data_IF_623615108059
#
_entry.id   IF_623615108059
#
_cell.length_a   1.000
_cell.length_b   1.000
_cell.length_c   1.000
_cell.angle_alpha   90.00
_cell.angle_beta   90.00
_cell.angle_gamma   90.00
#
_symmetry.space_group_name_H-M   'P 1'
#
loop_
_entity.id
_entity.type
_entity.pdbx_description
1 polymer ?
#
# COMPACT_ATOMS: atom_id res chain seq x y z
N UNK A 1 -3.56 15.00 7.43
CA UNK A 1 -3.20 13.95 6.19
C UNK A 1 -2.97 14.43 4.80
N UNK A 2 -2.39 14.07 4.22
CA UNK A 2 -2.43 14.91 2.77
C UNK A 2 -2.79 13.69 1.71
N UNK A 3 -3.92 13.69 1.49
CA UNK A 3 -4.40 13.22 0.22
C UNK A 3 -3.41 12.95 -1.06
N UNK A 4 -2.12 13.41 -0.94
CA UNK A 4 -1.30 13.54 -2.55
C UNK A 4 -0.31 12.21 -2.21
N UNK A 5 -0.55 10.78 -1.80
CA UNK A 5 -0.07 9.66 -1.67
C UNK A 5 -0.40 8.66 -2.62
N UNK A 6 0.10 7.42 -2.70
CA UNK A 6 -0.62 6.30 -3.64
C UNK A 6 -1.41 5.82 -2.78
N UNK A 7 -1.58 5.64 -1.37
CA UNK A 7 -2.23 4.80 -0.49
C UNK A 7 -3.08 6.40 0.31
N UNK A 8 -3.99 6.15 1.25
CA UNK A 8 -5.31 6.67 1.92
C UNK A 8 -4.97 6.15 2.96
N UNK A 9 -4.97 6.21 4.34
CA UNK A 9 -5.28 5.87 5.68
C UNK A 9 -5.71 6.66 6.39
N UNK A 10 -7.06 5.35 6.75
CA UNK A 10 -7.72 5.70 8.14
C UNK A 10 -7.99 4.89 8.76
N UNK A 11 -8.53 5.16 10.18
CA UNK A 11 -8.96 5.01 10.93
C UNK A 11 -10.40 4.60 11.85
N UNK A 12 -11.07 3.69 11.92
CA UNK A 12 -12.35 3.09 12.27
C UNK A 12 -12.06 2.16 13.89
N UNK A 13 -11.90 3.44 15.19
CA UNK A 13 -11.46 2.70 16.43
C UNK A 13 -10.30 1.74 16.39
N UNK A 14 -9.85 0.36 16.40
CA UNK A 14 -8.90 -0.83 16.41
C UNK A 14 -8.35 -0.93 14.92
N UNK A 15 -9.56 -0.28 14.08
CA UNK A 15 -9.53 -0.72 12.68
C UNK A 15 -7.98 0.01 11.88
N UNK A 16 -7.71 0.03 11.23
CA UNK A 16 -6.51 0.80 10.34
C UNK A 16 -6.95 -0.03 8.70
N UNK A 17 -7.53 1.34 7.91
CA UNK A 17 -8.14 0.74 6.58
C UNK A 17 -6.90 1.60 5.56
N UNK A 18 -6.19 0.71 4.49
CA UNK A 18 -5.16 1.64 3.99
C UNK A 18 -6.13 1.20 2.48
N UNK A 19 -6.59 2.33 2.14
CA UNK A 19 -6.93 2.49 0.71
C UNK A 19 -5.45 2.52 -0.49
N UNK A 20 -5.82 1.75 -1.59
CA UNK A 20 -5.07 2.14 -2.33
C UNK A 20 -5.73 3.12 -3.62
N UNK A 21 -4.53 4.44 -4.09
CA UNK A 21 -4.90 5.73 -3.84
C UNK A 21 -4.34 6.22 -5.80
N UNK A 22 -4.53 5.19 -6.64
CA UNK A 22 -3.91 5.31 -8.19
C UNK A 22 -5.12 4.70 -8.72
N UNK A 23 -6.34 5.38 -8.89
CA UNK A 23 -7.23 5.25 -9.68
C UNK A 23 -7.12 5.24 -11.07
N UNK A 24 -6.17 5.81 -11.54
CA UNK A 24 -5.96 6.26 -13.12
C UNK A 24 -5.13 4.92 -13.65
N UNK A 25 -4.12 4.03 -12.74
CA UNK A 25 -3.56 2.92 -12.74
C UNK A 25 -4.41 1.86 -12.62
N UNK A 26 -5.65 1.76 -12.40
CA UNK A 26 -6.15 1.00 -11.52
C UNK A 26 -5.36 0.40 -10.61
N UNK A 27 -5.17 1.27 -9.66
CA UNK A 27 -4.30 0.55 -8.46
C UNK A 27 -3.17 -0.22 -8.47
N UNK A 28 -2.08 -0.32 -9.47
CA UNK A 28 -1.05 -1.06 -10.19
C UNK A 28 -0.20 -0.53 -9.17
N UNK A 29 0.83 -1.64 -8.28
CA UNK A 29 1.73 -1.71 -7.15
C UNK A 29 2.84 -1.41 -8.26
N UNK A 30 3.51 0.30 -8.08
CA UNK A 30 4.75 0.66 -8.72
C UNK A 30 5.51 0.76 -7.34
N UNK A 31 6.93 0.75 -7.55
CA UNK A 31 7.93 1.00 -6.07
C UNK A 31 7.24 2.11 -5.70
N UNK A 32 7.13 3.16 -5.63
CA UNK A 32 6.75 4.15 -4.60
C UNK A 32 5.38 4.00 -3.62
N UNK A 33 4.19 3.56 -4.55
CA UNK A 33 3.04 2.38 -3.90
C UNK A 33 3.75 1.16 -2.79
N UNK A 34 4.65 0.44 -3.60
CA UNK A 34 5.25 -1.11 -2.59
C UNK A 34 5.89 -0.18 -1.38
N UNK A 35 6.79 1.02 -1.75
CA UNK A 35 7.38 1.58 -0.54
C UNK A 35 5.88 2.51 0.65
N UNK A 36 5.25 2.85 0.34
CA UNK A 36 4.10 3.49 0.90
C UNK A 36 2.88 2.17 1.62
N UNK A 37 2.92 1.11 0.95
CA UNK A 37 2.39 0.08 1.68
C UNK A 37 3.40 -0.56 2.73
N UNK A 38 4.13 -0.44 2.55
CA UNK A 38 5.57 -1.33 3.30
C UNK A 38 5.38 -0.24 4.80
N UNK A 39 5.49 1.00 4.48
CA UNK A 39 5.67 2.11 5.42
C UNK A 39 4.30 1.91 6.24
N UNK A 40 3.18 2.04 5.35
CA UNK A 40 1.78 1.84 6.72
C UNK A 40 2.09 -0.06 7.15
N UNK A 41 2.31 -0.56 7.30
CA UNK A 41 2.14 -1.78 7.22
C UNK A 41 3.36 -1.91 8.74
N UNK A 42 4.06 -1.14 8.66
CA UNK A 42 5.06 -0.76 10.07
C UNK A 42 4.71 -0.31 10.59
N UNK A 43 4.18 1.07 10.27
CA UNK A 43 3.16 1.71 11.20
C UNK A 43 1.86 1.13 12.41
N UNK A 44 1.04 0.19 11.08
CA UNK A 44 0.21 -0.94 11.52
C UNK A 44 0.60 -1.52 13.24
N UNK A 45 1.96 -2.38 12.33
CA UNK A 45 2.50 -3.16 13.96
C UNK A 45 3.46 -2.69 14.48
N UNK A 46 3.23 -0.91 14.70
CA UNK A 46 3.98 -0.68 15.42
C UNK A 46 2.82 0.30 16.48
N UNK A 47 1.45 0.19 16.00
CA UNK A 47 0.58 1.07 16.59
C UNK A 47 -0.06 -0.16 17.88
N UNK A 48 0.20 0.10 19.19
CA UNK A 48 -0.69 -0.64 20.01
C UNK A 48 -2.08 -0.51 19.96
N UNK A 49 -2.80 0.06 19.60
CA UNK A 49 -4.16 0.36 19.66
C UNK A 49 -4.92 -0.29 18.18
N UNK A 50 -3.95 -0.67 17.31
CA UNK A 50 -4.64 -1.34 15.85
C UNK A 50 -4.39 -3.06 16.35
N UNK A 51 -5.68 -3.17 15.89
CA UNK A 51 -5.89 -4.66 16.23
C UNK A 51 -6.51 -5.46 14.75
N UNK A 52 -6.45 -5.17 13.75
CA UNK A 52 -7.15 -5.32 12.08
C UNK A 52 -6.55 -4.46 11.70
N UNK A 53 -5.55 -4.66 10.03
CA UNK A 53 -5.30 -3.80 8.84
C UNK A 53 -6.55 -4.73 7.89
N UNK A 54 -6.82 -3.43 6.86
CA UNK A 54 -7.64 -3.42 5.97
C UNK A 54 -7.33 -2.99 4.62
N UNK A 55 -6.07 -3.61 3.93
CA UNK A 55 -6.45 -3.18 2.57
C UNK A 55 -7.37 -2.86 1.39
N UNK A 56 -7.77 -2.09 0.82
CA UNK A 56 -8.55 -2.22 -0.12
C UNK A 56 -8.24 -0.77 -1.42
N UNK A 57 -8.67 -1.25 -2.97
CA UNK A 57 -8.70 -0.31 -4.07
C UNK A 57 -9.82 0.74 -3.94
N UNK A 58 -10.50 0.88 -3.20
CA UNK A 58 -11.52 2.03 -2.82
C UNK A 58 -12.84 1.49 -4.07
N UNK A 59 -13.55 2.16 -4.95
CA UNK A 59 -15.11 2.22 -5.17
C UNK A 59 -14.77 1.19 -6.25
N UNK A 60 -13.79 1.05 -7.67
CA UNK A 60 -13.85 0.12 -8.68
C UNK A 60 -13.26 -0.88 -9.16
N UNK A 61 -12.00 -0.70 -8.52
CA UNK A 61 -10.80 -1.93 -8.51
C UNK A 61 -10.03 -2.32 -7.29
N UNK A 62 -9.95 -3.02 -6.70
CA UNK A 62 -8.83 -3.55 -5.79
C UNK A 62 -7.31 -2.89 -6.23
N UNK A 63 -7.05 -3.81 -7.56
CA UNK A 63 -5.43 -3.66 -7.78
C UNK A 63 -5.01 -4.56 -8.58
N UNK A 64 -4.74 -3.82 -9.70
CA UNK A 64 -4.73 -4.28 -11.54
C UNK A 64 -3.32 -5.99 -11.35
N UNK A 65 -2.25 -5.18 -10.36
CA UNK A 65 -1.16 -6.15 -10.09
C UNK A 65 0.06 -5.29 -10.11
N UNK A 66 1.02 -5.94 -10.77
CA UNK A 66 2.36 -5.14 -10.77
C UNK A 66 2.26 -3.82 -12.08
N UNK A 67 2.67 -2.92 -11.94
CA UNK A 67 2.54 -1.55 -12.61
C UNK A 67 3.71 -1.89 -13.63
N UNK A 68 3.50 -2.54 -15.00
CA UNK A 68 4.82 -3.31 -15.64
C UNK A 68 5.50 -1.84 -16.50
N UNK A 69 5.15 -0.60 -16.17
CA UNK A 69 6.07 0.09 -16.43
C UNK A 69 7.06 0.80 -15.47
N UNK A 70 6.77 0.24 -14.75
CA UNK A 70 7.96 0.65 -13.27
C UNK A 70 8.35 -1.41 -13.04
N UNK A 71 8.67 -2.03 -13.27
CA UNK A 71 8.79 -3.65 -13.11
C UNK A 71 10.43 -3.54 -12.42
N UNK A 72 11.45 -3.16 -13.26
CA UNK A 72 12.79 -3.27 -12.86
C UNK A 72 12.64 -2.50 -11.47
N UNK A 73 12.77 -1.08 -11.39
CA UNK A 73 12.04 -0.51 -10.22
C UNK A 73 11.90 -1.38 -9.06
N UNK A 74 10.29 -2.09 -8.99
CA UNK A 74 9.37 -3.11 -8.42
C UNK A 74 10.59 -4.42 -7.81
N UNK A 75 11.01 -4.82 -8.86
CA UNK A 75 11.78 -5.98 -8.76
C UNK A 75 13.44 -5.64 -7.88
N UNK A 76 13.60 -4.91 -8.27
CA UNK A 76 15.18 -3.92 -7.50
C UNK A 76 14.54 -4.16 -5.59
N UNK A 77 13.81 -3.55 -5.52
CA UNK A 77 12.96 -3.18 -4.15
C UNK A 77 12.56 -4.75 -3.55
N UNK A 78 12.13 -5.73 -4.65
CA UNK A 78 11.60 -7.18 -4.30
C UNK A 78 12.98 -7.86 -3.85
N UNK A 79 14.20 -7.86 -3.87
CA UNK A 79 15.01 -8.22 -3.86
C UNK A 79 15.84 -8.74 -2.97
N UNK A 80 15.12 -8.09 -1.50
CA UNK A 80 15.25 -8.46 -0.18
C UNK A 80 14.78 -10.04 0.36
N UNK A 81 15.21 -10.28 1.70
CA UNK A 81 14.37 -11.91 2.16
C UNK A 81 13.05 -11.63 2.53
N UNK A 82 12.53 -10.34 2.53
CA UNK A 82 11.00 -10.12 2.65
C UNK A 82 10.10 -10.37 1.92
N UNK A 83 10.94 -9.88 0.79
CA UNK A 83 10.13 -8.99 -0.69
C UNK A 83 9.70 -7.52 -0.29
N UNK A 84 9.08 -7.23 -1.32
CA UNK A 84 8.86 -5.94 -1.70
C UNK A 84 7.84 -4.67 -0.29
N UNK A 85 7.18 -6.07 -0.03
CA UNK A 85 6.34 -5.22 1.14
C UNK A 85 6.49 -5.48 2.75
N UNK A 86 7.46 -6.17 2.72
CA UNK A 86 8.19 -6.65 3.91
C UNK A 86 8.08 -8.17 3.67
#
# INVERSE_FOLDING_TARGET
>A
MSADGPLVVTSDGPVRILQLNRPEARNAIDSHTARALREAWLDFDRDPTARVGVLTGGDKVFCAGADLKDLEALAAEASGDAGPLG
#
